data_IF_059492185203
#
_entry.id   IF_059492185203
#
_cell.length_a   1.000
_cell.length_b   1.000
_cell.length_c   1.000
_cell.angle_alpha   90.00
_cell.angle_beta   90.00
_cell.angle_gamma   90.00
#
_symmetry.space_group_name_H-M   'P 1'
#
loop_
_entity.id
_entity.type
_entity.pdbx_description
1 polymer ?
#
# COMPACT_ATOMS: atom_id res chain seq x y z
N UNK A 1 -13.58 26.13 7.73
CA UNK A 1 -12.71 27.03 7.17
C UNK A 1 -11.39 27.17 7.70
N UNK A 2 -10.57 26.54 6.83
CA UNK A 2 -9.07 26.13 7.02
C UNK A 2 -7.74 26.75 6.70
N UNK A 3 -7.43 27.40 7.40
CA UNK A 3 -6.28 28.10 6.34
C UNK A 3 -5.47 27.59 5.81
N UNK A 4 -4.68 27.64 4.87
CA UNK A 4 -3.63 27.30 4.17
C UNK A 4 -2.40 27.99 4.35
N UNK A 5 -1.38 27.56 5.06
CA UNK A 5 -0.20 27.78 5.80
C UNK A 5 0.81 27.79 4.40
N UNK A 6 0.87 29.12 3.78
CA UNK A 6 1.78 29.45 2.51
C UNK A 6 3.13 29.78 2.91
N UNK A 7 3.94 28.96 2.88
CA UNK A 7 5.63 28.97 3.33
C UNK A 7 6.38 30.01 2.42
N UNK A 8 6.36 31.12 2.08
CA UNK A 8 6.94 31.59 1.27
C UNK A 8 8.52 31.49 1.23
N UNK A 9 9.33 30.92 0.72
CA UNK A 9 10.83 30.74 0.63
C UNK A 9 11.54 32.34 -0.55
N UNK A 10 11.85 33.04 0.35
CA UNK A 10 12.45 33.90 -0.01
C UNK A 10 13.51 33.87 -0.43
N UNK A 11 14.58 33.84 -1.83
CA UNK A 11 15.38 33.64 -2.10
C UNK A 11 16.19 34.72 -2.72
N UNK A 12 17.15 36.04 -2.00
CA UNK A 12 17.68 37.13 -2.70
C UNK A 12 18.72 36.51 -3.20
N UNK A 13 18.23 37.12 -4.98
CA UNK A 13 19.31 36.97 -5.83
C UNK A 13 19.84 38.19 -6.26
N UNK A 14 21.27 38.33 -6.58
CA UNK A 14 21.07 40.32 -7.22
C UNK A 14 20.54 39.99 -8.40
N UNK A 15 20.64 41.37 -8.62
CA UNK A 15 20.77 42.50 -9.55
C UNK A 15 21.15 42.00 -11.07
N UNK A 16 19.92 41.64 -12.41
CA UNK A 16 20.24 41.92 -13.33
C UNK A 16 19.70 41.00 -13.94
N UNK A 17 18.35 40.27 -14.31
CA UNK A 17 18.04 39.29 -15.25
C UNK A 17 16.53 39.26 -15.47
N UNK A 18 15.92 39.65 -16.48
CA UNK A 18 14.57 39.67 -16.59
C UNK A 18 13.79 38.60 -16.11
N UNK A 19 12.32 38.80 -16.15
CA UNK A 19 11.22 38.86 -15.09
C UNK A 19 11.11 37.16 -16.23
N UNK A 20 12.07 35.77 -15.60
CA UNK A 20 11.38 34.76 -16.15
C UNK A 20 10.60 34.66 -15.20
N UNK A 21 9.25 34.35 -15.84
CA UNK A 21 7.72 33.90 -15.29
C UNK A 21 7.75 32.73 -14.08
N UNK A 22 7.66 32.82 -13.20
CA UNK A 22 7.92 32.26 -11.99
C UNK A 22 6.66 30.94 -12.35
N UNK A 23 7.17 30.23 -12.72
CA UNK A 23 6.87 29.22 -12.87
C UNK A 23 6.97 28.21 -11.57
N UNK A 24 5.46 28.76 -10.89
CA UNK A 24 5.14 28.03 -9.34
C UNK A 24 4.94 26.52 -9.71
N UNK A 25 5.49 26.32 -9.23
CA UNK A 25 5.55 24.14 -9.59
C UNK A 25 4.30 24.33 -7.99
N UNK A 26 3.06 24.03 -8.31
CA UNK A 26 2.39 23.59 -7.77
C UNK A 26 3.11 22.09 -7.55
N UNK A 27 3.25 21.97 -6.35
CA UNK A 27 3.38 20.54 -6.34
C UNK A 27 1.97 19.92 -5.89
N UNK A 28 1.49 19.37 -6.81
CA UNK A 28 0.03 19.05 -6.66
C UNK A 28 0.58 17.81 -5.79
N UNK A 29 0.33 18.08 -4.30
CA UNK A 29 0.13 16.98 -3.26
C UNK A 29 -1.17 16.13 -3.73
N UNK A 30 -1.15 15.37 -4.75
CA UNK A 30 -2.21 14.40 -5.28
C UNK A 30 -2.92 13.63 -3.76
N UNK A 31 -3.35 13.97 -3.31
CA UNK A 31 -4.05 13.48 -2.11
C UNK A 31 -4.13 11.84 -2.36
N UNK A 32 -3.54 11.32 -1.79
CA UNK A 32 -4.07 9.97 -2.25
C UNK A 32 -5.64 9.48 -1.47
N UNK A 33 -5.95 10.02 -2.75
CA UNK A 33 -8.06 10.36 -2.55
C UNK A 33 -8.54 9.34 -1.45
N UNK A 34 -8.28 9.91 -0.10
CA UNK A 34 -9.36 9.09 1.23
C UNK A 34 -10.73 8.92 0.19
N UNK A 35 -11.08 8.65 -0.56
CA UNK A 35 -12.22 7.75 -1.14
C UNK A 35 -13.37 8.02 0.27
N UNK A 36 -14.55 8.48 0.25
CA UNK A 36 -15.65 8.51 1.08
C UNK A 36 -15.43 7.75 1.54
N UNK A 37 -14.69 7.35 2.93
CA UNK A 37 -15.00 6.28 4.16
C UNK A 37 -16.53 7.24 4.63
N UNK A 38 -17.43 6.02 4.58
CA UNK A 38 -18.31 5.93 5.21
C UNK A 38 -18.03 6.28 7.19
N UNK A 39 -16.29 6.12 7.67
CA UNK A 39 -16.67 6.04 8.99
C UNK A 39 -16.08 7.05 9.63
N UNK A 40 -16.78 7.88 10.95
CA UNK A 40 -16.37 8.48 11.13
C UNK A 40 -15.41 8.91 12.57
N UNK A 41 -15.16 7.49 13.02
CA UNK A 41 -13.49 7.41 13.27
C UNK A 41 -12.58 7.57 12.98
N UNK A 42 -11.67 7.97 13.71
CA UNK A 42 -10.03 8.10 14.07
C UNK A 42 -9.30 7.59 14.44
N UNK A 43 -9.70 5.82 14.83
CA UNK A 43 -9.12 5.13 15.71
C UNK A 43 -7.88 4.10 14.72
N UNK A 44 -6.67 3.84 15.57
CA UNK A 44 -5.61 3.65 15.13
C UNK A 44 -4.52 3.41 15.66
N UNK A 45 -3.35 2.51 15.49
CA UNK A 45 -2.10 2.21 16.46
C UNK A 45 -1.53 3.19 15.70
N UNK A 46 -0.11 3.81 16.23
CA UNK A 46 0.74 4.53 15.22
C UNK A 46 2.21 4.07 15.59
N UNK A 47 3.28 3.82 14.73
CA UNK A 47 4.60 3.01 14.94
C UNK A 47 5.10 4.40 16.01
N UNK A 48 5.76 3.81 16.53
CA UNK A 48 7.32 5.13 17.30
C UNK A 48 7.75 5.92 16.88
N UNK A 49 8.34 7.33 17.17
CA UNK A 49 8.76 8.02 16.58
C UNK A 49 10.28 7.45 16.70
N UNK A 50 10.66 6.63 17.46
CA UNK A 50 12.07 6.54 17.16
C UNK A 50 11.80 4.61 17.44
N UNK A 51 12.37 3.93 15.69
CA UNK A 51 11.79 2.37 16.41
C UNK A 51 13.03 2.00 16.70
N UNK A 52 13.46 1.14 17.70
CA UNK A 52 14.65 0.44 18.48
C UNK A 52 14.10 -0.54 18.53
N UNK A 53 15.14 -1.54 18.67
CA UNK A 53 14.75 -2.66 19.16
C UNK A 53 14.59 -2.84 20.59
N UNK A 54 13.90 -3.64 21.57
CA UNK A 54 13.07 -3.52 22.47
C UNK A 54 14.08 -4.72 23.21
N UNK A 55 14.74 -3.94 24.68
CA UNK A 55 15.44 -4.27 25.24
C UNK A 55 14.70 -5.86 26.07
N UNK A 56 13.05 -6.52 25.88
CA UNK A 56 12.58 -7.40 26.07
C UNK A 56 12.64 -9.15 24.74
N UNK A 57 13.44 -8.07 23.73
CA UNK A 57 13.66 -9.19 22.38
C UNK A 57 14.73 -10.56 22.57
N UNK A 58 14.46 -11.46 22.77
CA UNK A 58 15.38 -12.50 22.94
C UNK A 58 16.83 -12.35 21.66
N UNK A 59 18.06 -12.44 22.13
CA UNK A 59 18.82 -12.10 21.56
C UNK A 59 19.38 -12.75 20.39
N UNK A 60 18.57 -14.46 19.78
CA UNK A 60 18.73 -15.36 19.07
C UNK A 60 17.69 -15.10 17.88
N UNK A 61 16.87 -14.23 18.08
CA UNK A 61 16.09 -13.33 17.04
C UNK A 61 17.29 -12.30 16.10
N UNK A 62 18.07 -12.70 15.42
CA UNK A 62 19.24 -11.94 14.60
C UNK A 62 18.28 -11.92 13.67
N UNK A 63 18.55 -11.18 12.51
CA UNK A 63 18.21 -10.60 11.22
C UNK A 63 18.40 -11.23 10.50
N UNK A 64 19.10 -12.53 10.19
CA UNK A 64 19.50 -13.73 9.79
C UNK A 64 17.83 -14.27 9.92
N UNK A 65 17.90 -15.08 11.09
CA UNK A 65 16.43 -15.68 11.31
C UNK A 65 15.69 -15.49 11.37
N UNK A 66 15.26 -13.80 11.33
CA UNK A 66 14.02 -13.02 10.96
C UNK A 66 13.83 -13.20 9.22
N UNK A 67 14.99 -13.21 8.74
CA UNK A 67 14.61 -13.30 6.82
C UNK A 67 14.30 -14.79 6.89
N UNK A 68 15.47 -15.92 7.28
CA UNK A 68 14.74 -17.25 7.49
C UNK A 68 12.88 -17.62 7.51
N UNK A 69 12.60 -16.94 8.67
CA UNK A 69 10.71 -16.72 9.25
C UNK A 69 10.33 -16.36 8.08
N UNK A 70 10.57 -14.69 7.71
CA UNK A 70 9.53 -14.18 6.77
C UNK A 70 9.66 -15.08 5.34
N UNK A 71 10.58 -16.00 4.62
CA UNK A 71 10.76 -16.66 3.83
C UNK A 71 9.49 -17.71 3.93
N UNK A 72 9.87 -18.77 4.93
CA UNK A 72 9.22 -19.90 5.38
C UNK A 72 7.66 -19.19 5.42
N UNK A 73 7.43 -18.15 5.83
CA UNK A 73 5.97 -17.30 6.27
C UNK A 73 4.89 -17.53 5.39
N UNK A 74 6.38 -17.05 3.64
CA UNK A 74 5.69 -17.02 2.66
C UNK A 74 5.56 -18.11 1.97
N UNK A 75 6.52 -19.01 1.91
CA UNK A 75 6.28 -20.22 1.34
C UNK A 75 4.81 -21.08 1.43
N UNK A 76 4.53 -20.75 3.67
CA UNK A 76 3.52 -21.43 3.48
C UNK A 76 2.06 -20.41 3.18
N UNK A 77 1.83 -19.90 2.06
CA UNK A 77 1.13 -18.83 1.30
C UNK A 77 0.92 -17.50 1.79
N UNK A 78 1.39 -17.20 3.15
CA UNK A 78 0.83 -16.06 3.90
C UNK A 78 1.14 -14.54 3.06
N UNK A 79 0.32 -13.49 3.40
CA UNK A 79 0.61 -12.49 2.44
C UNK A 79 1.37 -11.47 3.51
N UNK A 80 2.20 -10.58 2.92
CA UNK A 80 3.19 -10.11 3.66
C UNK A 80 2.85 -9.06 4.38
N UNK A 81 1.69 -8.48 4.42
CA UNK A 81 0.90 -7.62 5.30
C UNK A 81 0.40 -9.12 6.43
N UNK A 82 -0.18 -10.20 6.33
CA UNK A 82 0.56 -11.03 7.37
C UNK A 82 1.27 -11.43 8.07
N UNK A 83 2.28 -11.75 7.33
CA UNK A 83 4.18 -12.00 7.56
C UNK A 83 3.98 -11.17 9.17
N UNK A 84 3.87 -9.60 8.37
CA UNK A 84 4.25 -9.04 9.17
C UNK A 84 3.27 -9.13 11.23
N UNK A 85 2.17 -9.23 10.85
CA UNK A 85 1.24 -9.36 11.71
C UNK A 85 1.88 -10.29 12.67
N UNK A 86 1.65 -11.63 12.20
CA UNK A 86 2.37 -13.28 12.48
C UNK A 86 3.97 -13.14 13.49
N UNK A 87 4.91 -12.37 12.60
CA UNK A 87 6.30 -12.32 12.95
C UNK A 87 5.54 -11.58 14.54
N UNK A 88 4.99 -9.97 14.65
CA UNK A 88 4.80 -8.95 15.68
C UNK A 88 3.65 -10.10 16.89
N UNK A 89 2.91 -11.44 16.47
CA UNK A 89 1.83 -11.36 17.74
C UNK A 89 2.16 -12.98 18.12
N UNK A 90 3.27 -13.58 16.94
CA UNK A 90 3.79 -15.31 17.67
C UNK A 90 5.17 -15.23 18.07
N UNK A 91 5.80 -14.13 17.53
CA UNK A 91 7.47 -14.39 17.69
C UNK A 91 7.74 -12.72 18.34
N UNK A 92 6.86 -11.86 18.58
CA UNK A 92 7.23 -10.53 19.36
C UNK A 92 8.24 -10.01 18.54
N UNK A 93 7.83 -9.94 17.77
CA UNK A 93 9.20 -8.94 16.48
C UNK A 93 8.37 -7.88 16.34
N UNK A 94 8.50 -6.69 16.63
CA UNK A 94 7.55 -5.08 16.21
C UNK A 94 7.98 -4.78 14.94
N UNK A 95 8.94 -5.12 14.84
CA UNK A 95 9.48 -4.53 13.10
C UNK A 95 10.48 -4.94 12.46
N UNK A 96 10.12 -5.53 11.63
CA UNK A 96 11.19 -6.71 11.03
C UNK A 96 12.26 -5.39 10.65
N UNK A 97 11.94 -4.47 9.90
CA UNK A 97 13.27 -3.33 9.23
C UNK A 97 13.89 -3.02 10.17
N UNK A 98 13.83 -3.05 11.31
CA UNK A 98 14.72 -2.72 12.49
C UNK A 98 15.74 -3.33 12.86
N UNK A 99 15.32 -4.51 12.72
CA UNK A 99 16.41 -5.94 13.01
C UNK A 99 16.93 -6.32 11.96
N UNK A 100 15.99 -6.53 10.49
CA UNK A 100 16.81 -6.83 9.67
C UNK A 100 17.61 -5.47 8.82
N UNK A 101 17.42 -4.59 9.04
CA UNK A 101 17.73 -3.22 7.96
C UNK A 101 16.73 -3.31 6.93
N UNK A 102 16.03 -4.62 6.25
CA UNK A 102 15.50 -4.77 5.11
C UNK A 102 14.17 -4.22 4.96
N UNK A 103 13.09 -4.11 4.23
CA UNK A 103 11.46 -4.67 4.61
C UNK A 103 11.24 -6.34 4.16
N UNK A 104 10.49 -6.18 4.56
CA UNK A 104 9.37 -7.87 3.86
C UNK A 104 9.54 -8.37 2.17
N UNK A 105 9.00 -6.79 1.50
CA UNK A 105 8.93 -6.91 0.18
C UNK A 105 9.95 -7.00 -0.26
N UNK A 106 11.25 -6.59 0.13
CA UNK A 106 12.72 -6.93 -0.34
C UNK A 106 13.28 -8.07 -0.21
N UNK A 107 12.90 -8.42 1.07
CA UNK A 107 13.37 -9.86 1.12
C UNK A 107 13.02 -10.96 0.71
N UNK A 108 11.35 -10.53 -0.17
CA UNK A 108 10.18 -11.50 -0.54
C UNK A 108 11.15 -11.23 -2.19
N UNK A 109 11.54 -10.14 -2.37
CA UNK A 109 11.93 -10.62 -4.05
C UNK A 109 13.81 -10.86 -3.78
N UNK A 110 14.48 -10.77 -2.90
CA UNK A 110 15.36 -11.24 -3.03
C UNK A 110 15.51 -13.23 -2.96
N UNK A 111 14.36 -13.32 -2.66
CA UNK A 111 14.15 -14.65 -2.62
C UNK A 111 13.34 -14.93 -3.87
N UNK A 112 13.23 -14.38 -4.67
CA UNK A 112 12.11 -14.63 -6.12
C UNK A 112 10.44 -14.83 -5.60
N UNK A 113 10.47 -14.75 -4.42
CA UNK A 113 8.78 -15.14 -3.41
C UNK A 113 8.06 -14.15 -3.86
N UNK A 114 7.89 -12.79 -4.78
CA UNK A 114 7.53 -11.68 -4.88
C UNK A 114 6.29 -11.48 -6.05
N UNK A 115 5.08 -11.64 -5.01
CA UNK A 115 3.78 -11.37 -6.26
C UNK A 115 3.94 -11.01 -7.40
N UNK A 116 3.57 -11.19 -8.65
CA UNK A 116 3.20 -10.29 -9.43
C UNK A 116 2.38 -9.12 -9.85
N UNK A 117 1.57 -9.24 -8.63
CA UNK A 117 0.24 -8.18 -8.65
C UNK A 117 0.56 -7.58 -7.03
N UNK A 118 0.67 -6.56 -6.85
CA UNK A 118 0.56 -5.96 -5.35
C UNK A 118 -0.54 -6.45 -4.50
N UNK A 119 -0.83 -6.77 -3.00
CA UNK A 119 -0.86 -7.52 -1.62
C UNK A 119 -2.44 -6.45 -1.87
N UNK A 120 -2.47 -5.31 -2.13
CA UNK A 120 -3.78 -4.61 -1.95
C UNK A 120 -4.45 -4.52 -2.96
N UNK A 121 -3.42 -4.45 -4.26
CA UNK A 121 -4.47 -4.10 -5.45
C UNK A 121 -5.45 -6.07 -5.57
N UNK A 122 -4.42 -7.27 -4.86
CA UNK A 122 -5.35 -8.14 -5.31
C UNK A 122 -6.28 -8.73 -4.45
N UNK A 123 -6.39 -8.14 -3.14
CA UNK A 123 -7.49 -7.98 -2.19
C UNK A 123 -8.57 -7.21 -2.38
N UNK A 124 -8.33 -5.81 -3.31
CA UNK A 124 -9.44 -5.41 -4.08
C UNK A 124 -10.06 -5.98 -5.29
N UNK A 125 -8.91 -6.88 -5.77
CA UNK A 125 -10.12 -7.56 -6.82
C UNK A 125 -10.08 -8.56 -6.49
N UNK A 126 -10.03 -9.50 -5.32
CA UNK A 126 -10.48 -10.46 -4.81
C UNK A 126 -12.03 -9.82 -4.24
N UNK A 127 -12.08 -9.06 -3.49
CA UNK A 127 -13.48 -8.44 -3.29
C UNK A 127 -14.23 -8.52 -4.76
N UNK A 128 -14.28 -7.65 -5.34
CA UNK A 128 -14.92 -6.97 -6.99
C UNK A 128 -15.63 -8.47 -7.05
N UNK A 129 -14.62 -9.48 -7.35
CA UNK A 129 -14.86 -11.06 -7.89
C UNK A 129 -16.40 -11.55 -7.05
N UNK A 130 -15.86 -11.28 -6.05
CA UNK A 130 -16.84 -12.16 -4.91
C UNK A 130 -18.03 -11.11 -4.82
N UNK A 131 -18.36 -9.98 -4.79
CA UNK A 131 -19.11 -8.92 -5.31
C UNK A 131 -20.21 -9.33 -6.49
N UNK A 132 -19.15 -9.65 -7.61
CA UNK A 132 -19.77 -10.03 -8.96
C UNK A 132 -20.60 -11.34 -8.68
N UNK A 133 -19.95 -12.54 -8.25
CA UNK A 133 -20.51 -14.01 -7.94
C UNK A 133 -21.87 -13.56 -7.28
N UNK A 134 -21.82 -12.48 -6.53
CA UNK A 134 -23.21 -12.04 -5.48
C UNK A 134 -24.21 -12.06 -6.31
N UNK A 135 -24.18 -10.70 -7.12
CA UNK A 135 -24.74 -10.05 -8.34
C UNK A 135 -25.09 -11.22 -9.10
N UNK A 136 -24.67 -12.18 -9.53
CA UNK A 136 -25.27 -13.15 -10.38
C UNK A 136 -26.31 -13.79 -10.11
N UNK A 137 -26.32 -14.02 -8.69
CA UNK A 137 -27.11 -15.37 -7.88
C UNK A 137 -28.25 -13.85 -7.55
N UNK A 138 -28.29 -12.67 -7.15
CA UNK A 138 -29.02 -11.31 -6.58
C UNK A 138 -28.89 -9.90 -7.75
N UNK A 139 -29.20 -10.48 -8.63
CA UNK A 139 -29.61 -9.28 -9.70
C UNK A 139 -30.37 -8.39 -9.37
N UNK A 140 -31.26 -8.06 -8.19
CA UNK A 140 -31.99 -6.99 -7.96
C UNK A 140 -31.51 -6.04 -6.58
N UNK A 141 -30.12 -6.43 -5.82
CA UNK A 141 -29.78 -6.04 -4.82
C UNK A 141 -28.57 -4.41 -5.35
N UNK A 142 -29.43 -3.62 -5.71
CA UNK A 142 -28.67 -2.15 -5.80
C UNK A 142 -27.71 -1.47 -4.87
N UNK A 143 -27.94 -2.32 -3.78
CA UNK A 143 -26.81 -1.62 -2.77
C UNK A 143 -25.24 -2.43 -3.34
N UNK A 144 -25.16 -3.92 -3.27
CA UNK A 144 -24.23 -4.43 -3.88
C UNK A 144 -23.67 -4.00 -5.38
N UNK A 145 -24.49 -3.52 -6.06
CA UNK A 145 -24.34 -3.43 -7.40
C UNK A 145 -23.47 -1.53 -7.10
N UNK A 146 -23.67 -0.87 -6.28
CA UNK A 146 -23.31 0.29 -5.87
C UNK A 146 -21.77 -0.11 -5.06
N UNK A 147 -21.86 -0.87 -4.16
CA UNK A 147 -20.46 -0.99 -3.72
C UNK A 147 -19.64 -1.65 -4.97
N UNK A 148 -19.90 -2.67 -5.71
CA UNK A 148 -18.90 -2.95 -6.78
C UNK A 148 -18.48 -1.71 -7.62
N UNK A 149 -19.37 -0.79 -8.18
CA UNK A 149 -18.61 0.40 -8.90
C UNK A 149 -17.98 1.47 -7.88
N UNK A 150 -18.20 1.11 -7.23
CA UNK A 150 -17.18 1.74 -5.81
C UNK A 150 -15.70 1.51 -5.42
N UNK A 151 -15.89 -0.09 -5.61
CA UNK A 151 -14.56 -1.31 -5.59
C UNK A 151 -13.62 -1.23 -6.95
N UNK A 152 -14.32 -1.06 -7.93
CA UNK A 152 -14.13 -0.84 -8.85
C UNK A 152 -13.20 0.63 -9.52
N UNK A 153 -13.94 1.59 -9.48
CA UNK A 153 -13.57 2.89 -8.98
C UNK A 153 -11.83 2.91 -8.19
N UNK A 154 -11.93 1.93 -7.05
CA UNK A 154 -10.50 1.80 -6.49
C UNK A 154 -9.89 1.02 -7.11
N UNK A 155 -10.20 0.22 -7.81
CA UNK A 155 -9.01 -0.52 -8.50
C UNK A 155 -8.11 0.31 -9.57
N UNK A 156 -9.14 0.55 -9.85
CA UNK A 156 -8.98 1.85 -11.18
C UNK A 156 -8.05 2.81 -11.00
N UNK A 157 -8.23 3.71 -9.78
CA UNK A 157 -7.20 4.37 -8.90
C UNK A 157 -5.47 3.94 -8.55
N UNK A 158 -6.09 2.63 -7.84
CA UNK A 158 -4.80 2.28 -7.58
C UNK A 158 -3.53 1.51 -8.41
N UNK A 159 -4.25 0.95 -9.80
CA UNK A 159 -3.51 0.46 -10.47
C UNK A 159 -3.08 1.90 -11.38
N UNK A 160 -3.68 2.57 -11.76
CA UNK A 160 -3.05 3.85 -11.99
C UNK A 160 -1.56 4.48 -11.21
N UNK A 161 -1.74 4.54 -9.87
CA UNK A 161 -0.66 4.77 -9.18
C UNK A 161 0.53 3.66 -9.08
N UNK A 162 0.40 2.06 -9.24
CA UNK A 162 1.51 1.11 -9.78
C UNK A 162 1.85 1.28 -10.88
N UNK A 163 1.42 1.54 -12.25
CA UNK A 163 2.14 1.86 -13.57
C UNK A 163 2.42 3.12 -13.25
N UNK A 164 1.92 4.17 -12.55
CA UNK A 164 3.13 5.33 -12.24
C UNK A 164 4.19 4.81 -11.36
N UNK A 165 4.24 4.21 -10.57
CA UNK A 165 5.38 3.91 -10.11
C UNK A 165 6.34 2.80 -10.71
N UNK A 166 5.93 2.28 -11.58
CA UNK A 166 6.82 1.00 -12.34
C UNK A 166 6.73 -0.19 -12.10
N UNK A 167 5.69 -0.17 -11.08
CA UNK A 167 5.79 -1.84 -10.13
C UNK A 167 4.28 -2.68 -11.18
N UNK A 168 4.02 -1.59 -11.70
CA UNK A 168 2.87 -2.45 -13.02
C UNK A 168 3.33 -2.35 -14.40
N UNK A 169 2.96 -3.12 -15.31
CA UNK A 169 3.59 -2.82 -16.69
C UNK A 169 2.72 -1.68 -17.03
N UNK A 170 3.13 -0.78 -17.87
CA UNK A 170 2.67 0.55 -18.13
C UNK A 170 0.86 -0.09 -19.18
N UNK A 171 0.85 -0.94 -19.70
CA UNK A 171 -0.21 -1.42 -20.46
C UNK A 171 -0.88 -2.70 -19.24
N UNK A 172 -0.99 -2.63 -18.53
CA UNK A 172 -1.87 -3.10 -17.36
C UNK A 172 -2.99 -2.56 -17.00
N UNK A 173 -3.87 -3.30 -17.28
CA UNK A 173 -5.58 -2.72 -17.39
C UNK A 173 -6.37 -4.04 -16.70
N UNK A 174 -7.21 -3.14 -15.41
CA UNK A 174 -7.70 -4.32 -14.74
C UNK A 174 -9.35 -4.78 -16.01
N UNK A 175 -9.42 -5.95 -16.11
CA UNK A 175 -10.49 -6.38 -16.84
C UNK A 175 -11.52 -7.77 -15.79
N UNK A 176 -12.84 -7.04 -15.88
CA UNK A 176 -13.18 -8.13 -15.18
C UNK A 176 -13.64 -9.83 -15.27
N UNK A 177 -13.40 -9.55 -16.66
CA UNK A 177 -13.57 -10.98 -16.92
C UNK A 177 -12.40 -12.11 -16.32
N UNK A 178 -10.93 -11.44 -16.54
CA UNK A 178 -9.65 -12.11 -16.27
C UNK A 178 -9.25 -11.31 -14.96
N UNK A 179 -10.50 -11.23 -13.75
CA UNK A 179 -10.13 -10.98 -12.53
C UNK A 179 -9.98 -12.50 -11.58
N UNK A 180 -10.74 -13.35 -11.84
CA UNK A 180 -10.32 -14.59 -11.58
C UNK A 180 -9.59 -14.92 -11.77
N UNK A 181 -8.68 -15.19 -13.17
CA UNK A 181 -7.58 -15.93 -13.22
C UNK A 181 -6.22 -14.58 -12.53
N UNK A 182 -6.48 -13.61 -12.12
CA UNK A 182 -5.31 -12.81 -11.60
C UNK A 182 -5.25 -13.57 -10.01
N UNK A 183 -6.30 -13.95 -9.69
CA UNK A 183 -6.03 -14.08 -8.57
C UNK A 183 -5.75 -15.68 -7.92
N UNK A 184 -5.52 -16.47 -9.27
CA UNK A 184 -4.61 -17.93 -8.69
C UNK A 184 -3.10 -18.19 -8.91
#
# INVERSE_FOLDING_TARGET
MTRHKVIFISTALGRGADPVSEGVIYLEVVPMARMHTRRKGQSGSKRPSTPRIPDWMEKEKDAQWVETKVVELAKAGNAPSMIGKILRDQYGIPLVRVIANKRIMDILRENDLERRVPEDLRNMIARAVTIRRHLEDNKKDFVSKRGLQLVESKIHRLSKYYRRKKVLPADWKYSPDQAAVLLR
#
